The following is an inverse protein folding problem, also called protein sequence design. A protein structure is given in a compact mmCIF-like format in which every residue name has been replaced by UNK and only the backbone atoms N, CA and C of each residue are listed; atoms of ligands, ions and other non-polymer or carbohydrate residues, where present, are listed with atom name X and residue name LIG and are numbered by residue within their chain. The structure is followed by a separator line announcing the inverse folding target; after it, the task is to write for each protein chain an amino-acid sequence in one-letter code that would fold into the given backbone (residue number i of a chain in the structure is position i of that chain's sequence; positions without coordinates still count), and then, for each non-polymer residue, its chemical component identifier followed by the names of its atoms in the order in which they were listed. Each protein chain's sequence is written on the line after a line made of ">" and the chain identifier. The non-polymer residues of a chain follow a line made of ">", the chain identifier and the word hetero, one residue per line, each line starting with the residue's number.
data_IF_292184263915
#
_entry.id   IF_292184263915
#
_cell.length_a   1.000
_cell.length_b   1.000
_cell.length_c   1.000
_cell.angle_alpha   90.00
_cell.angle_beta   90.00
_cell.angle_gamma   90.00
#
_symmetry.space_group_name_H-M   'P 1'
#
loop_
_entity.id
_entity.type
_entity.pdbx_description
1 polymer ?
#
# COMPACT_ATOMS: atom_id res chain seq x y z
N UNK A 1 8.98 -7.26 -16.84
CA UNK A 1 9.27 -5.52 -17.04
C UNK A 1 9.16 -4.58 -15.83
N UNK A 2 9.99 -3.63 -15.34
CA UNK A 2 9.42 -2.55 -14.73
C UNK A 2 8.52 -1.55 -14.95
N UNK A 3 8.25 -0.49 -14.56
CA UNK A 3 7.53 0.62 -15.05
C UNK A 3 8.58 1.57 -15.82
N UNK A 4 8.14 2.48 -16.76
CA UNK A 4 9.14 3.67 -17.65
C UNK A 4 9.53 4.51 -16.47
N UNK A 5 10.29 5.46 -16.59
CA UNK A 5 10.68 6.47 -15.81
C UNK A 5 9.09 7.70 -15.68
N UNK A 6 8.42 7.43 -16.64
CA UNK A 6 6.76 8.56 -17.08
C UNK A 6 5.68 7.69 -16.25
N UNK A 7 5.64 6.15 -16.36
CA UNK A 7 4.28 5.50 -15.43
C UNK A 7 5.04 5.87 -14.00
N UNK A 8 6.16 5.26 -13.60
CA UNK A 8 6.67 5.38 -12.23
C UNK A 8 6.25 6.74 -11.58
N UNK A 9 7.02 7.81 -12.26
CA UNK A 9 6.61 9.54 -11.63
C UNK A 9 4.71 9.15 -11.74
N UNK A 10 4.35 9.11 -12.58
CA UNK A 10 2.61 8.94 -12.51
C UNK A 10 2.05 7.91 -11.61
N UNK A 11 2.56 7.32 -11.87
CA UNK A 11 2.11 5.77 -10.36
C UNK A 11 1.93 6.51 -8.93
N UNK A 12 3.80 6.86 -9.04
CA UNK A 12 4.23 7.88 -7.75
C UNK A 12 3.56 9.32 -7.39
N UNK A 13 3.14 10.06 -8.18
CA UNK A 13 2.45 11.14 -7.86
C UNK A 13 0.96 10.49 -7.41
N UNK A 14 0.09 9.48 -7.69
CA UNK A 14 -1.01 8.91 -7.47
C UNK A 14 -0.79 8.53 -6.45
N UNK A 15 -0.29 7.73 -5.87
CA UNK A 15 0.17 7.15 -4.73
C UNK A 15 0.40 7.94 -3.80
N UNK A 16 1.10 8.34 -4.17
CA UNK A 16 1.78 9.91 -2.93
C UNK A 16 0.29 10.38 -2.43
N UNK A 17 -0.65 11.19 -3.10
CA UNK A 17 -2.01 12.03 -3.19
C UNK A 17 -2.62 11.18 -2.53
N UNK A 18 -2.89 9.65 -2.73
CA UNK A 18 -3.35 9.08 -2.04
C UNK A 18 -3.26 8.56 -0.24
N UNK A 19 -1.79 8.35 -0.48
CA UNK A 19 -1.15 8.05 0.96
C UNK A 19 -1.47 9.70 1.65
N UNK A 20 -1.43 10.71 0.98
CA UNK A 20 -1.68 11.89 2.31
C UNK A 20 -3.18 12.19 2.28
N UNK A 21 -4.18 11.17 1.77
CA UNK A 21 -5.38 11.50 2.32
C UNK A 21 -5.76 10.36 3.17
N UNK A 22 -5.43 9.35 3.86
CA UNK A 22 -5.33 8.76 4.70
C UNK A 22 -4.55 8.55 5.97
N UNK A 23 -3.44 9.75 5.44
CA UNK A 23 -2.05 9.40 6.69
C UNK A 23 -2.66 9.97 8.06
N UNK A 24 -2.52 9.56 9.38
CA UNK A 24 -2.77 10.37 10.67
C UNK A 24 -2.09 11.66 11.06
N UNK A 25 -2.98 12.38 11.38
CA UNK A 25 -2.68 13.86 11.81
C UNK A 25 -1.04 13.58 12.24
N UNK A 26 0.04 14.64 12.19
CA UNK A 26 1.36 14.93 12.50
C UNK A 26 1.08 14.39 13.84
N UNK A 27 0.55 14.48 15.20
CA UNK A 27 0.65 14.13 16.52
C UNK A 27 0.75 12.73 16.57
N UNK A 28 0.16 11.63 15.42
CA UNK A 28 -0.13 10.31 15.56
C UNK A 28 0.88 9.36 14.59
N UNK A 29 1.76 10.66 13.68
CA UNK A 29 2.88 9.87 12.94
C UNK A 29 4.24 9.25 14.08
N UNK A 30 4.14 9.54 14.71
CA UNK A 30 5.06 9.13 15.71
C UNK A 30 4.92 7.41 15.99
N UNK A 31 3.57 7.29 16.94
CA UNK A 31 3.13 6.07 16.90
C UNK A 31 2.71 5.19 15.95
N UNK A 32 1.89 5.75 14.64
CA UNK A 32 1.46 5.38 13.69
C UNK A 32 1.97 6.27 12.43
N UNK A 33 2.91 5.61 11.40
CA UNK A 33 2.52 6.27 10.22
C UNK A 33 1.97 5.00 9.05
N UNK A 34 1.52 5.60 7.99
CA UNK A 34 1.35 5.06 6.91
C UNK A 34 2.69 5.37 5.53
N UNK A 35 3.11 3.98 5.17
CA UNK A 35 4.07 4.54 4.32
C UNK A 35 3.81 3.34 2.72
N UNK A 36 4.23 3.97 1.64
CA UNK A 36 4.18 3.28 0.42
C UNK A 36 5.59 3.35 0.12
N UNK A 37 5.70 1.89 -0.55
CA UNK A 37 7.29 1.43 -1.68
C UNK A 37 6.73 0.80 -2.67
N UNK A 38 7.64 1.19 -4.11
CA UNK A 38 6.80 0.87 -5.20
C UNK A 38 8.20 0.23 -5.58
N UNK A 39 8.05 -0.84 -5.90
CA UNK A 39 9.18 -1.51 -6.36
C UNK A 39 8.42 -2.39 -8.21
N UNK A 40 9.62 -2.39 -9.11
CA UNK A 40 9.18 -2.51 -10.39
C UNK A 40 7.78 -2.06 -10.64
N UNK A 41 7.01 -3.10 -10.82
CA UNK A 41 4.98 -2.90 -10.99
C UNK A 41 4.45 -3.20 -9.61
N UNK A 42 5.13 -3.23 -8.72
CA UNK A 42 4.06 -3.46 -7.37
C UNK A 42 4.51 -2.15 -6.37
N UNK A 43 3.18 -1.75 -6.10
CA UNK A 43 3.29 -1.18 -4.82
C UNK A 43 2.81 -1.63 -3.52
N UNK A 44 3.39 -1.63 -2.41
CA UNK A 44 3.31 -1.97 -1.47
C UNK A 44 2.45 -0.97 -0.34
N UNK A 45 1.82 -1.12 0.31
CA UNK A 45 1.13 -0.04 1.25
C UNK A 45 0.86 -0.97 2.45
N UNK A 46 1.61 -0.28 3.97
CA UNK A 46 1.70 -0.62 5.02
C UNK A 46 2.05 0.94 6.11
N UNK A 47 1.74 0.12 7.21
CA UNK A 47 1.52 0.97 8.86
C UNK A 47 3.27 0.41 8.75
N UNK A 48 4.12 1.88 9.23
CA UNK A 48 5.17 2.08 9.65
C UNK A 48 4.78 2.43 11.05
N UNK A 49 5.16 1.54 12.38
CA UNK A 49 5.15 1.29 13.93
C UNK A 49 5.83 1.17 14.51
N UNK A 50 6.62 1.93 15.84
CA UNK A 50 7.64 1.40 16.44
C UNK A 50 7.60 -0.13 17.24
N UNK A 51 8.40 -0.79 17.36
CA UNK A 51 8.68 -2.22 17.40
C UNK A 51 8.20 -2.02 19.29
N UNK A 52 7.28 -2.93 19.61
CA UNK A 52 7.19 -3.12 20.93
C UNK A 52 8.42 -3.96 21.64
N UNK A 53 8.82 -3.32 22.63
CA UNK A 53 10.17 -3.01 23.45
C UNK A 53 11.46 -3.38 22.60
N UNK A 54 11.41 -2.50 21.07
CA UNK A 54 12.34 -2.05 20.30
C UNK A 54 13.25 -1.30 20.85
N UNK A 55 14.64 -1.13 20.34
CA UNK A 55 15.35 0.16 20.52
C UNK A 55 14.68 1.42 20.45
N UNK A 56 15.04 2.58 21.12
CA UNK A 56 14.37 3.89 21.08
C UNK A 56 14.63 4.68 19.25
N UNK A 57 13.17 4.65 18.70
CA UNK A 57 13.47 4.94 16.92
C UNK A 57 13.26 3.82 16.19
N UNK A 58 13.48 2.15 16.97
CA UNK A 58 13.19 1.09 15.99
C UNK A 58 12.14 0.79 15.47
N UNK A 59 11.48 1.28 14.25
CA UNK A 59 10.17 1.06 13.84
C UNK A 59 10.24 -0.66 12.55
N UNK A 60 9.20 -0.76 12.81
CA UNK A 60 8.71 -2.27 12.05
C UNK A 60 7.31 -1.54 10.80
N UNK A 61 7.80 -1.98 9.55
CA UNK A 61 6.65 -2.04 8.51
C UNK A 61 6.18 -3.14 8.18
N UNK A 62 4.49 -3.21 8.54
CA UNK A 62 3.36 -4.50 8.51
C UNK A 62 3.03 -4.09 7.21
N UNK A 63 3.08 -5.08 6.39
CA UNK A 63 2.48 -4.94 5.33
C UNK A 63 1.31 -5.35 4.96
N UNK A 64 0.15 -4.22 4.70
CA UNK A 64 -1.49 -4.40 4.63
C UNK A 64 -2.18 -4.05 3.35
N UNK A 65 -1.87 -3.78 2.14
CA UNK A 65 -2.27 -3.90 0.87
C UNK A 65 -0.76 -3.78 -0.22
N UNK A 66 -1.23 -4.75 -1.16
CA UNK A 66 -0.24 -5.12 -2.18
C UNK A 66 -1.08 -4.76 -3.66
N UNK A 67 -0.62 -3.85 -4.67
CA UNK A 67 -1.27 -3.50 -5.77
C UNK A 67 -0.40 -3.95 -6.52
N UNK A 68 -0.45 -4.85 -7.64
CA UNK A 68 0.40 -5.40 -8.44
C UNK A 68 0.13 -5.02 -9.86
N UNK A 69 0.53 -4.07 -11.09
CA UNK A 69 0.01 -4.36 -12.24
C UNK A 69 1.07 -5.30 -12.95
N UNK A 70 -0.16 -5.99 -13.86
CA UNK A 70 -0.15 -7.00 -15.07
C UNK A 70 -0.16 -6.52 -16.18
N UNK A 71 0.85 -6.13 -16.76
CA UNK A 71 1.03 -5.92 -17.93
C UNK A 71 0.55 -6.75 -19.76
N UNK A 72 0.87 -7.92 -18.95
CA UNK A 72 -0.26 -8.53 -19.90
C UNK A 72 -1.81 -8.98 -19.95
N UNK A 73 -2.05 -8.54 -18.71
CA UNK A 73 -3.78 -8.67 -18.68
C UNK A 73 -3.96 -6.89 -18.91
N UNK A 74 -3.15 -6.17 -18.70
CA UNK A 74 -3.66 -4.46 -18.88
C UNK A 74 -3.93 -4.38 -17.44
N UNK A 75 -4.18 -5.13 -16.07
CA UNK A 75 -4.74 -5.13 -15.15
C UNK A 75 -4.27 -4.57 -14.20
N UNK A 76 -4.67 -4.13 -12.98
CA UNK A 76 -3.75 -4.33 -11.63
C UNK A 76 -4.50 -5.25 -10.45
N UNK A 77 -3.84 -5.86 -9.51
CA UNK A 77 -4.46 -6.83 -9.05
C UNK A 77 -4.08 -6.17 -7.63
N UNK A 78 -4.76 -6.52 -6.50
CA UNK A 78 -5.22 -5.97 -5.75
C UNK A 78 -4.87 -7.09 -4.27
N UNK A 79 -3.86 -6.97 -3.57
CA UNK A 79 -3.89 -8.49 -2.09
C UNK A 79 -3.76 -7.72 -0.70
N UNK A 80 -4.18 -8.73 0.12
CA UNK A 80 -3.96 -8.50 1.18
C UNK A 80 -3.44 -9.30 2.12
N UNK A 81 -3.05 -8.83 3.14
CA UNK A 81 -1.62 -9.99 3.91
C UNK A 81 -2.72 -10.41 4.60
N UNK A 82 -2.96 -11.77 4.89
CA UNK A 82 -3.64 -12.29 5.72
C UNK A 82 -3.20 -13.15 7.06
N UNK A 83 -3.47 -13.27 8.04
CA UNK A 83 -2.84 -14.27 9.55
C UNK A 83 -1.96 -14.90 9.06
N UNK A 84 -2.19 -15.55 8.07
CA UNK A 84 -1.06 -16.86 7.97
C UNK A 84 0.07 -16.14 6.81
N UNK A 85 0.56 -14.86 6.93
CA UNK A 85 1.12 -14.26 6.52
C UNK A 85 1.58 -14.37 5.09
N UNK A 86 0.32 -14.66 4.34
CA UNK A 86 0.44 -14.84 3.01
C UNK A 86 -0.26 -13.71 2.44
N UNK A 87 -0.06 -13.40 0.87
CA UNK A 87 -0.72 -12.15 0.26
C UNK A 87 -1.67 -13.28 -0.71
N UNK A 88 -3.11 -12.96 -0.46
CA UNK A 88 -4.42 -13.44 -1.10
C UNK A 88 -4.64 -12.23 -2.06
N UNK A 89 -5.42 -12.66 -3.38
CA UNK A 89 -6.07 -11.94 -4.08
C UNK A 89 -7.19 -11.19 -2.94
N UNK A 90 -7.04 -9.92 -3.20
CA UNK A 90 -8.65 -9.39 -3.01
C UNK A 90 -9.44 -9.27 -4.25
N UNK A 91 -9.11 -8.21 -5.20
CA UNK A 91 -9.30 -8.03 -6.19
C UNK A 91 -8.71 -7.32 -7.48
N UNK A 92 -9.74 -7.26 -8.56
CA UNK A 92 -8.43 -6.66 -9.94
C UNK A 92 -9.31 -5.43 -10.22
N UNK A 93 -8.42 -4.79 -10.56
CA UNK A 93 -9.17 -3.10 -10.91
C UNK A 93 -8.21 -2.82 -12.44
N UNK A 94 -9.09 -1.92 -13.58
CA UNK A 94 -8.58 -1.61 -14.60
C UNK A 94 -7.76 -0.35 -14.57
N UNK A 95 -7.69 0.46 -13.38
CA UNK A 95 -7.27 1.69 -13.16
C UNK A 95 -6.47 1.77 -11.74
N UNK A 96 -5.75 2.30 -11.49
CA UNK A 96 -4.71 2.25 -10.43
C UNK A 96 -5.55 3.32 -9.34
N UNK A 97 -6.48 4.26 -9.67
CA UNK A 97 -7.38 5.36 -9.10
C UNK A 97 -8.28 4.15 -8.27
N UNK A 98 -8.72 2.91 -9.10
CA UNK A 98 -9.91 1.94 -8.97
C UNK A 98 -9.37 1.13 -7.86
N UNK A 99 -7.88 0.75 -7.98
CA UNK A 99 -7.19 -0.07 -6.84
C UNK A 99 -7.19 0.59 -5.73
N UNK A 100 -6.42 1.66 -5.73
CA UNK A 100 -6.69 2.72 -4.53
C UNK A 100 -8.02 3.09 -3.84
N UNK A 101 -9.53 3.21 -4.50
CA UNK A 101 -10.34 3.43 -3.77
C UNK A 101 -10.86 1.95 -2.77
N UNK A 102 -10.75 1.04 -3.70
CA UNK A 102 -10.57 -0.38 -3.31
C UNK A 102 -10.54 -0.54 -2.01
N UNK A 103 -8.57 -0.15 -1.70
CA UNK A 103 -8.17 -0.04 -0.84
C UNK A 103 -8.81 0.71 0.69
N UNK A 104 -9.07 1.80 -0.15
CA UNK A 104 -9.61 3.18 0.86
C UNK A 104 -11.00 2.65 1.40
N UNK A 105 -11.95 2.31 0.74
CA UNK A 105 -12.99 1.19 1.33
C UNK A 105 -13.22 0.92 1.74
N UNK A 106 -12.35 0.11 2.16
CA UNK A 106 -12.07 -1.85 2.30
C UNK A 106 -13.17 -2.34 3.46
N UNK A 107 -13.76 -2.35 2.26
CA UNK A 107 -15.07 -3.12 2.69
C UNK A 107 -15.04 -4.21 4.00
N UNK A 108 -14.29 -4.85 3.69
CA UNK A 108 -14.28 -6.30 4.32
C UNK A 108 -13.48 -6.00 5.84
N UNK A 109 -12.96 -4.71 5.91
CA UNK A 109 -11.68 -4.22 6.99
C UNK A 109 -10.57 -5.20 6.90
N UNK A 110 -10.01 -5.55 5.70
CA UNK A 110 -9.05 -6.06 5.15
C UNK A 110 -7.78 -5.82 5.16
N UNK A 111 -7.72 -3.97 5.03
CA UNK A 111 -6.31 -3.66 4.68
C UNK A 111 -5.89 -2.75 6.11
N UNK A 112 -6.85 -2.00 7.15
CA UNK A 112 -6.55 -1.08 7.63
C UNK A 112 -7.50 -1.63 8.99
N UNK A 113 -6.63 -2.06 10.17
CA UNK A 113 -8.03 -2.59 10.92
C UNK A 113 -7.12 -2.08 12.71
#
# INVERSE_FOLDING_TARGET
>A
MAFTDLEYQAVKKEVHQFIESIRPPEHIRNELDIVYSINDQTIDIGEQRPVWQGKPGETSVLPSARIKYIRSLDRWKIYWMRKDMRWHLYDTAETLTEALEVVMVDQDCCFFG
#
